data_IF_389039661724
#
_entry.id   IF_389039661724
#
_cell.length_a   1.000
_cell.length_b   1.000
_cell.length_c   1.000
_cell.angle_alpha   90.00
_cell.angle_beta   90.00
_cell.angle_gamma   90.00
#
_symmetry.space_group_name_H-M   'P 1'
#
loop_
_entity.id
_entity.type
_entity.pdbx_description
1 polymer ?
#
# COMPACT_ATOMS: atom_id res chain seq x y z
N UNK A 1 12.93 -12.18 -43.37
CA UNK A 1 12.96 -10.82 -42.59
C UNK A 1 12.41 -11.61 -41.44
N UNK A 2 13.01 -11.65 -40.01
CA UNK A 2 11.67 -11.75 -38.75
C UNK A 2 12.13 -11.02 -38.44
N UNK A 3 10.55 -10.29 -38.36
CA UNK A 3 9.74 -9.85 -37.08
C UNK A 3 10.60 -10.11 -35.63
N UNK A 4 11.03 -8.64 -35.41
CA UNK A 4 11.32 -9.00 -33.79
C UNK A 4 10.09 -8.33 -33.16
N UNK A 5 9.56 -9.36 -32.36
CA UNK A 5 8.22 -9.40 -31.62
C UNK A 5 9.20 -8.25 -30.05
N UNK A 6 8.23 -7.05 -30.53
CA UNK A 6 8.45 -5.98 -29.18
C UNK A 6 8.24 -6.45 -27.93
N UNK A 7 9.50 -6.87 -26.99
CA UNK A 7 9.10 -7.00 -25.78
C UNK A 7 8.17 -5.99 -25.49
N UNK A 8 6.91 -6.42 -24.61
CA UNK A 8 6.02 -4.94 -23.84
C UNK A 8 6.97 -4.06 -22.97
N UNK A 9 6.84 -2.89 -23.44
CA UNK A 9 7.43 -1.59 -22.68
C UNK A 9 6.92 -1.31 -20.79
N UNK A 10 6.98 -2.63 -20.71
CA UNK A 10 6.23 -2.46 -19.10
C UNK A 10 7.08 -1.51 -18.13
N UNK A 11 8.74 -1.46 -18.40
CA UNK A 11 9.16 -0.43 -17.45
C UNK A 11 8.75 0.80 -17.46
N UNK A 12 8.79 1.25 -18.11
CA UNK A 12 8.71 2.99 -18.70
C UNK A 12 6.95 3.32 -18.23
N UNK A 13 6.25 2.37 -18.17
CA UNK A 13 4.78 2.83 -17.69
C UNK A 13 4.69 2.82 -16.17
N UNK A 14 5.06 2.29 -15.88
CA UNK A 14 5.68 1.62 -14.21
C UNK A 14 6.44 3.25 -13.51
N UNK A 15 7.30 3.43 -14.61
CA UNK A 15 8.19 4.85 -13.99
C UNK A 15 7.40 5.86 -14.13
N UNK A 16 6.77 5.88 -15.34
CA UNK A 16 5.43 7.17 -15.31
C UNK A 16 4.41 7.01 -14.49
N UNK A 17 3.73 5.92 -13.96
CA UNK A 17 2.87 5.81 -12.65
C UNK A 17 3.32 6.31 -11.63
N UNK A 18 4.58 5.99 -11.36
CA UNK A 18 5.13 7.08 -9.99
C UNK A 18 5.36 8.43 -9.84
N UNK A 19 5.70 8.80 -11.30
CA UNK A 19 5.58 10.23 -11.86
C UNK A 19 4.55 10.74 -11.10
N UNK A 20 2.92 10.28 -11.67
CA UNK A 20 1.79 10.32 -11.21
C UNK A 20 1.23 10.05 -10.02
N UNK A 21 1.91 9.65 -9.14
CA UNK A 21 1.68 9.45 -7.60
C UNK A 21 2.32 10.77 -7.19
N UNK A 22 3.33 10.74 -7.27
CA UNK A 22 3.87 12.12 -6.94
C UNK A 22 3.58 13.27 -7.54
N UNK A 23 3.00 13.82 -8.30
CA UNK A 23 3.45 15.35 -9.23
C UNK A 23 1.39 15.13 -9.45
N UNK A 24 0.46 14.31 -9.31
CA UNK A 24 -0.68 14.62 -9.52
C UNK A 24 -1.66 13.48 -8.55
N UNK A 25 -0.65 13.82 -7.14
CA UNK A 25 -1.29 12.96 -5.65
C UNK A 25 -2.62 12.95 -5.54
N UNK A 26 -3.56 14.35 -6.24
CA UNK A 26 -5.14 14.66 -6.19
C UNK A 26 -5.93 13.83 -6.71
N UNK A 27 -5.54 12.80 -7.64
CA UNK A 27 -6.22 11.99 -8.60
C UNK A 27 -6.14 10.36 -8.00
N UNK A 28 -4.79 9.79 -7.14
CA UNK A 28 -4.56 8.98 -6.51
C UNK A 28 -5.10 8.82 -4.99
N UNK A 29 -4.76 10.02 -4.25
CA UNK A 29 -5.13 9.85 -2.66
C UNK A 29 -5.90 9.05 -2.22
N UNK A 30 -6.01 8.45 -1.00
CA UNK A 30 -6.89 8.13 -0.44
C UNK A 30 -7.76 9.17 0.39
N UNK A 31 -8.90 9.28 0.43
CA UNK A 31 -9.84 10.28 0.85
C UNK A 31 -9.68 10.68 1.95
N UNK A 32 -8.86 10.12 3.15
CA UNK A 32 -8.25 10.45 3.97
C UNK A 32 -7.28 12.10 4.12
N UNK A 33 -6.42 12.10 3.12
CA UNK A 33 -5.70 12.65 2.66
C UNK A 33 -6.36 14.26 2.51
N UNK A 34 -7.10 14.14 1.50
CA UNK A 34 -8.08 15.26 1.17
C UNK A 34 -8.78 15.96 2.53
N UNK A 35 -9.45 14.98 3.45
CA UNK A 35 -10.19 15.33 4.76
C UNK A 35 -9.01 16.03 5.03
N UNK A 36 -7.58 15.38 5.31
CA UNK A 36 -6.55 15.99 6.20
C UNK A 36 -6.11 17.53 5.71
N UNK A 37 -6.20 17.98 4.55
CA UNK A 37 -6.31 19.09 3.70
C UNK A 37 -7.82 19.85 4.37
N UNK A 38 -8.79 19.53 5.39
CA UNK A 38 -9.57 20.60 5.07
C UNK A 38 -10.79 20.16 3.71
N UNK A 39 -10.49 19.38 2.88
CA UNK A 39 -11.11 19.35 1.80
C UNK A 39 -12.31 17.99 1.44
N UNK A 40 -13.82 18.40 1.97
CA UNK A 40 -14.42 17.42 2.19
C UNK A 40 -15.27 17.60 0.39
N UNK A 41 -14.74 16.19 -0.27
CA UNK A 41 -15.38 16.46 -1.78
C UNK A 41 -16.92 16.39 -1.86
N UNK A 42 -17.83 17.15 -2.07
CA UNK A 42 -19.51 16.91 -2.40
C UNK A 42 -19.71 15.58 -3.35
N UNK A 43 -20.35 15.04 -3.18
CA UNK A 43 -21.55 14.04 -4.18
C UNK A 43 -21.23 13.98 -5.31
N UNK A 44 -20.45 13.62 -5.79
CA UNK A 44 -20.22 13.52 -7.38
C UNK A 44 -19.44 14.42 -7.89
N UNK A 45 -18.55 14.97 -6.67
CA UNK A 45 -16.65 15.77 -7.27
C UNK A 45 -15.73 14.45 -7.89
N UNK A 46 -15.39 14.87 -9.31
CA UNK A 46 -14.75 13.70 -9.80
C UNK A 46 -13.50 15.03 -10.16
N UNK A 47 -12.14 14.21 -9.51
CA UNK A 47 -10.52 14.89 -10.07
C UNK A 47 -10.92 15.09 -11.59
N UNK A 48 -9.93 16.47 -12.34
CA UNK A 48 -10.46 16.67 -13.90
C UNK A 48 -11.41 17.45 -14.09
N UNK A 49 -12.72 17.84 -13.40
CA UNK A 49 -13.47 18.36 -13.30
C UNK A 49 -13.01 20.39 -13.29
N UNK A 50 -11.97 20.60 -12.24
CA UNK A 50 -11.71 21.53 -12.32
C UNK A 50 -10.86 21.66 -11.83
N UNK A 51 -10.01 22.35 -13.45
CA UNK A 51 -8.43 22.08 -13.53
C UNK A 51 -7.65 22.97 -12.16
N UNK A 52 -8.42 24.40 -11.83
CA UNK A 52 -7.72 24.97 -10.79
C UNK A 52 -7.55 24.49 -9.40
N UNK A 53 -9.04 23.71 -8.81
CA UNK A 53 -8.95 23.36 -7.72
C UNK A 53 -7.89 22.25 -7.47
N UNK A 54 -8.10 21.06 -8.78
CA UNK A 54 -7.05 20.19 -9.02
C UNK A 54 -5.64 20.34 -8.54
N UNK A 55 -5.19 22.01 -9.32
CA UNK A 55 -3.75 22.26 -8.93
C UNK A 55 -3.61 22.36 -7.74
N UNK A 56 -4.59 23.18 -6.77
CA UNK A 56 -3.94 23.40 -5.67
C UNK A 56 -4.26 22.55 -4.42
N UNK A 57 -4.67 21.36 -4.88
CA UNK A 57 -4.99 20.47 -4.35
C UNK A 57 -3.40 19.66 -4.12
N UNK A 58 -2.80 19.26 -5.94
CA UNK A 58 -1.86 18.68 -5.97
C UNK A 58 -0.43 19.45 -5.32
N UNK A 59 -1.23 20.79 -5.31
CA UNK A 59 0.62 21.91 -5.04
C UNK A 59 0.35 21.24 -3.31
N UNK A 60 -0.89 21.36 -2.65
CA UNK A 60 -1.44 20.92 -1.28
C UNK A 60 -0.26 19.63 -0.91
N UNK A 61 -1.07 18.70 -1.27
CA UNK A 61 -0.35 17.55 -0.96
C UNK A 61 1.61 17.44 -1.37
N UNK A 62 1.40 17.91 -2.22
CA UNK A 62 2.75 17.53 -2.77
C UNK A 62 3.78 18.41 -1.54
N UNK A 63 3.14 19.52 -1.06
CA UNK A 63 3.98 20.29 0.11
C UNK A 63 3.95 19.55 1.24
N UNK A 64 2.80 19.02 1.76
CA UNK A 64 2.28 18.49 2.88
C UNK A 64 3.82 16.85 3.04
N UNK A 65 3.95 16.52 2.36
CA UNK A 65 4.37 15.27 2.03
C UNK A 65 5.54 15.18 0.95
N UNK A 66 5.97 15.95 0.38
CA UNK A 66 7.31 16.46 0.03
C UNK A 66 7.32 15.27 -1.33
N UNK A 67 8.66 15.36 -2.24
CA UNK A 67 8.75 14.96 -3.78
C UNK A 67 9.79 14.00 -3.64
N UNK A 68 10.41 13.30 -3.02
CA UNK A 68 11.28 12.32 -2.96
C UNK A 68 11.65 11.63 -4.80
N UNK A 69 13.10 11.62 -4.88
CA UNK A 69 13.55 11.68 -6.19
C UNK A 69 13.61 10.26 -6.38
N UNK A 70 12.96 10.23 -7.77
CA UNK A 70 12.60 8.44 -8.24
C UNK A 70 13.75 8.12 -8.55
N UNK A 71 13.79 6.74 -8.74
CA UNK A 71 15.14 6.01 -9.76
C UNK A 71 14.34 6.11 -10.95
N UNK A 72 15.76 6.07 -11.95
CA UNK A 72 15.42 6.66 -13.42
C UNK A 72 14.91 5.35 -13.86
N UNK A 73 15.65 3.88 -13.12
CA UNK A 73 14.91 2.46 -13.66
C UNK A 73 14.58 2.03 -12.32
N UNK A 74 13.67 0.60 -12.58
CA UNK A 74 13.33 0.15 -11.62
C UNK A 74 13.70 -1.09 -11.68
N UNK A 75 14.25 -1.71 -10.35
CA UNK A 75 14.69 -3.03 -10.47
C UNK A 75 13.40 -4.20 -9.67
N UNK A 76 13.43 -5.62 -9.74
CA UNK A 76 12.18 -6.22 -10.04
C UNK A 76 11.82 -6.18 -8.81
N UNK A 77 12.08 -6.04 -7.28
CA UNK A 77 11.18 -5.24 -6.60
C UNK A 77 10.53 -4.25 -6.86
N UNK A 78 10.60 -3.09 -6.81
CA UNK A 78 10.19 -1.77 -7.31
C UNK A 78 9.04 -1.74 -8.30
N UNK A 79 9.75 -2.39 -9.28
CA UNK A 79 8.77 -2.96 -10.61
C UNK A 79 6.87 -3.78 -9.48
N UNK A 80 7.35 -5.00 -8.60
CA UNK A 80 6.28 -5.47 -7.90
C UNK A 80 5.40 -4.60 -7.19
N UNK A 81 6.40 -3.39 -6.52
CA UNK A 81 5.67 -2.58 -5.62
C UNK A 81 5.05 -1.60 -6.30
N UNK A 82 5.01 -0.87 -7.80
CA UNK A 82 4.27 -0.50 -8.44
C UNK A 82 3.03 -1.39 -8.51
N UNK A 83 3.16 -2.60 -9.18
CA UNK A 83 1.89 -3.37 -9.61
C UNK A 83 1.11 -3.92 -8.22
N UNK A 84 1.65 -4.00 -7.19
CA UNK A 84 0.66 -3.54 -5.93
C UNK A 84 0.04 -2.26 -5.46
N UNK A 85 0.00 -1.52 -6.49
CA UNK A 85 0.04 -0.03 -5.69
C UNK A 85 -1.90 -0.46 -5.45
N UNK A 86 -2.75 -0.86 -6.12
CA UNK A 86 -4.02 -0.83 -6.41
C UNK A 86 -4.38 -1.99 -4.82
N UNK A 87 -3.86 -3.03 -4.50
CA UNK A 87 -4.12 -3.76 -3.20
C UNK A 87 -2.98 -3.15 -2.23
N UNK A 88 -2.56 -2.15 -1.97
CA UNK A 88 -2.27 -1.49 -0.81
C UNK A 88 -2.40 -1.39 0.25
N UNK A 89 -4.17 -1.67 0.25
CA UNK A 89 -5.01 -1.76 2.04
C UNK A 89 -4.62 -3.08 2.26
N UNK A 90 -4.89 -3.85 1.07
CA UNK A 90 -4.75 -5.63 1.64
C UNK A 90 -3.44 -5.60 2.08
N UNK A 91 -2.28 -5.30 1.48
CA UNK A 91 -0.82 -4.62 1.83
C UNK A 91 -0.58 -4.44 3.35
N UNK A 92 -1.05 -3.38 3.51
CA UNK A 92 -1.28 -2.74 5.06
C UNK A 92 -1.60 -3.51 5.98
N UNK A 93 -3.35 -4.27 6.03
CA UNK A 93 -3.43 -5.09 6.46
C UNK A 93 -2.65 -6.40 6.96
N UNK A 94 -2.19 -6.70 6.12
CA UNK A 94 -1.74 -8.08 6.05
C UNK A 94 0.01 -7.55 6.88
N UNK A 95 0.49 -6.68 7.14
CA UNK A 95 2.08 -6.29 7.51
C UNK A 95 1.10 -5.65 8.83
N UNK A 96 -0.18 -5.19 9.17
CA UNK A 96 -0.86 -5.04 10.53
C UNK A 96 -0.90 -6.19 11.65
N UNK A 97 -1.73 -7.70 10.54
CA UNK A 97 -2.02 -8.36 11.04
C UNK A 97 -0.35 -9.35 11.52
N UNK A 98 0.45 -8.72 10.41
CA UNK A 98 1.93 -9.64 11.39
C UNK A 98 2.52 -8.83 12.51
N UNK A 99 2.25 -7.40 12.16
CA UNK A 99 2.64 -7.14 13.87
C UNK A 99 1.71 -6.97 15.08
N UNK A 100 0.42 -7.10 14.66
CA UNK A 100 -0.04 -7.43 16.43
C UNK A 100 0.19 -9.10 16.50
N UNK A 101 0.98 -10.05 15.43
CA UNK A 101 1.67 -11.42 16.28
C UNK A 101 0.42 -12.24 16.96
N UNK A 102 -0.72 -12.30 16.37
CA UNK A 102 -1.40 -12.58 17.25
C UNK A 102 -2.16 -14.07 16.61
N UNK A 103 -1.76 -15.14 16.77
CA UNK A 103 -2.32 -16.14 16.35
C UNK A 103 -4.09 -16.72 16.13
N UNK A 104 -4.60 -15.79 17.20
CA UNK A 104 -5.86 -16.23 17.19
C UNK A 104 -6.67 -15.17 16.15
N UNK A 105 -6.78 -14.43 15.79
CA UNK A 105 -7.07 -13.65 14.40
C UNK A 105 -7.00 -14.57 12.92
N UNK A 106 -5.82 -15.28 12.98
CA UNK A 106 -6.12 -15.93 11.65
C UNK A 106 -6.62 -17.32 11.92
N UNK A 107 -6.84 -17.99 13.12
CA UNK A 107 -7.25 -19.11 13.74
C UNK A 107 -8.96 -19.18 13.43
N UNK A 108 -9.00 -18.32 14.17
CA UNK A 108 -10.48 -18.56 15.13
C UNK A 108 -11.93 -18.07 14.18
N UNK A 109 -12.61 -18.72 13.76
CA UNK A 109 -13.45 -18.31 12.71
C UNK A 109 -14.24 -16.98 12.77
N UNK A 110 -14.52 -16.32 13.27
CA UNK A 110 -15.16 -15.02 13.41
C UNK A 110 -13.97 -13.73 13.21
N UNK A 111 -13.10 -13.83 13.48
CA UNK A 111 -12.15 -13.10 12.91
C UNK A 111 -11.83 -13.66 11.23
N UNK A 112 -11.38 -14.81 10.92
CA UNK A 112 -10.70 -15.46 9.95
C UNK A 112 -11.68 -14.95 9.05
N UNK A 113 -13.39 -15.05 8.80
CA UNK A 113 -14.70 -14.59 7.97
C UNK A 113 -14.22 -13.02 8.14
N UNK A 114 -13.90 -12.46 8.74
CA UNK A 114 -13.71 -11.00 8.42
C UNK A 114 -12.26 -10.38 7.69
N UNK A 115 -11.45 -11.61 7.74
CA UNK A 115 -9.63 -11.56 6.68
C UNK A 115 -10.22 -12.15 5.73
N UNK A 116 -11.07 -12.60 5.48
CA UNK A 116 -11.13 -13.10 4.19
C UNK A 116 -11.63 -12.53 3.37
N UNK A 117 -12.12 -11.37 3.47
CA UNK A 117 -12.81 -10.22 2.42
C UNK A 117 -11.84 -9.66 1.78
N UNK A 118 -11.00 -9.72 2.45
CA UNK A 118 -9.55 -9.00 2.07
C UNK A 118 -8.51 -9.52 1.65
N UNK A 119 -7.95 -10.54 2.42
CA UNK A 119 -7.09 -11.90 1.94
C UNK A 119 -7.38 -12.78 1.50
N UNK A 120 -6.78 -13.30 1.06
CA UNK A 120 -6.96 -14.74 0.85
C UNK A 120 -7.00 -16.16 1.57
N UNK A 121 -7.27 -17.37 1.55
CA UNK A 121 -6.40 -17.72 2.35
C UNK A 121 -4.67 -18.18 2.38
N UNK A 122 -4.56 -18.58 1.01
CA UNK A 122 -3.22 -18.35 1.49
C UNK A 122 -2.00 -17.77 1.75
N UNK A 123 -2.86 -16.06 1.86
CA UNK A 123 -1.73 -15.10 2.58
C UNK A 123 -2.38 -15.30 4.19
N UNK A 124 -3.60 -15.48 4.66
CA UNK A 124 -3.54 -16.28 5.95
C UNK A 124 -3.05 -17.24 6.43
N UNK A 125 -2.74 -18.36 5.85
CA UNK A 125 -1.55 -19.13 6.18
C UNK A 125 -0.48 -18.56 6.04
N UNK A 126 0.37 -18.01 5.41
CA UNK A 126 1.47 -17.29 5.00
C UNK A 126 1.93 -16.03 6.22
N UNK A 127 0.36 -15.31 6.37
CA UNK A 127 1.12 -14.79 7.88
C UNK A 127 1.02 -15.73 9.50
N UNK A 128 0.10 -16.59 9.49
CA UNK A 128 0.12 -17.50 10.76
C UNK A 128 1.35 -18.17 10.52
N UNK A 129 2.24 -18.77 9.36
CA UNK A 129 3.59 -19.12 9.63
C UNK A 129 4.63 -18.10 10.03
N UNK A 130 4.45 -17.08 9.35
CA UNK A 130 5.52 -15.43 9.78
C UNK A 130 5.05 -15.48 11.48
N UNK A 131 3.80 -15.66 11.76
CA UNK A 131 3.44 -14.77 13.47
C UNK A 131 3.89 -15.71 14.05
N UNK A 132 4.86 -15.29 15.05
CA UNK A 132 5.13 -16.05 16.41
C UNK A 132 4.43 -16.39 17.78
N UNK A 133 3.01 -15.84 16.94
CA UNK A 133 1.90 -16.31 18.23
C UNK A 133 2.02 -15.73 19.80
N UNK A 134 3.04 -14.67 19.67
CA UNK A 134 3.21 -14.31 21.19
C UNK A 134 2.17 -13.41 21.86
N UNK A 135 1.41 -12.96 21.18
CA UNK A 135 0.27 -11.56 21.55
C UNK A 135 -1.03 -12.34 21.75
N UNK A 136 -1.75 -12.07 22.90
CA UNK A 136 -3.22 -12.40 22.77
C UNK A 136 -4.11 -11.55 21.67
N UNK A 137 -5.45 -11.57 21.53
CA UNK A 137 -6.38 -10.75 21.14
C UNK A 137 -6.32 -9.84 21.89
N UNK A 138 -6.79 -8.25 21.23
CA UNK A 138 -6.52 -7.12 21.30
C UNK A 138 -7.91 -6.45 20.88
N UNK A 139 -8.29 -6.88 19.96
CA UNK A 139 -9.38 -6.13 19.30
C UNK A 139 -10.22 -7.11 18.81
N UNK A 140 -11.64 -6.41 19.05
CA UNK A 140 -12.74 -7.16 18.23
C UNK A 140 -12.83 -7.57 16.75
N UNK A 141 -13.20 -8.44 16.39
CA UNK A 141 -13.02 -8.68 14.89
C UNK A 141 -13.56 -8.10 14.31
N UNK A 142 -14.76 -6.62 14.47
CA UNK A 142 -14.79 -5.56 13.87
C UNK A 142 -13.75 -4.70 13.65
N UNK A 143 -13.01 -4.33 14.57
CA UNK A 143 -12.47 -3.50 15.21
C UNK A 143 -10.82 -3.39 14.68
N UNK A 144 -10.60 -4.94 14.00
CA UNK A 144 -9.49 -5.34 13.74
C UNK A 144 -8.38 -4.92 12.73
N UNK A 145 -9.55 -4.96 11.60
CA UNK A 145 -9.52 -4.72 10.69
C UNK A 145 -9.12 -3.00 10.47
N UNK A 146 -9.78 -2.39 10.52
CA UNK A 146 -9.25 -0.83 11.11
C UNK A 146 -7.67 -0.55 11.84
N UNK A 147 -7.58 -1.33 12.56
CA UNK A 147 -6.58 -0.86 13.41
C UNK A 147 -4.99 -1.43 13.02
N UNK A 148 -5.51 -3.07 12.11
CA UNK A 148 -4.44 -3.32 11.99
C UNK A 148 -4.49 -2.78 10.69
N UNK A 149 -5.20 -2.29 9.50
CA UNK A 149 -4.91 -0.79 8.53
C UNK A 149 -4.33 -0.23 8.98
N UNK A 150 -4.36 0.58 10.13
CA UNK A 150 -3.71 1.75 10.51
C UNK A 150 -2.32 1.24 10.68
N UNK A 151 -2.00 -0.26 11.93
CA UNK A 151 -0.63 -0.02 12.25
C UNK A 151 0.26 -0.36 11.39
N UNK A 152 -0.32 -1.03 10.43
CA UNK A 152 0.47 -1.41 9.04
C UNK A 152 0.75 -0.27 8.28
N UNK A 153 -0.40 1.01 7.77
CA UNK A 153 0.44 1.73 7.41
C UNK A 153 1.17 2.58 8.53
N UNK A 154 1.27 2.37 9.33
CA UNK A 154 2.37 3.20 10.05
C UNK A 154 4.00 2.63 10.40
N UNK A 155 3.77 1.66 9.93
CA UNK A 155 4.92 0.33 9.52
C UNK A 155 4.95 0.79 8.02
N UNK A 156 4.28 0.63 6.99
CA UNK A 156 4.85 1.01 5.47
C UNK A 156 5.54 2.43 5.57
N UNK A 157 4.98 3.56 6.20
CA UNK A 157 5.17 4.95 5.74
C UNK A 157 6.95 4.87 6.62
N UNK A 158 7.35 4.15 8.03
CA UNK A 158 8.53 3.77 8.51
C UNK A 158 9.64 3.55 7.02
N UNK A 159 8.85 2.02 6.60
CA UNK A 159 9.80 1.32 5.89
C UNK A 159 10.17 2.20 4.39
N UNK A 160 9.05 3.49 4.05
CA UNK A 160 9.61 4.25 2.90
C UNK A 160 9.86 5.51 3.21
N UNK A 161 10.98 5.61 4.43
CA UNK A 161 12.05 6.68 4.51
C UNK A 161 12.90 6.06 3.80
N UNK A 162 13.37 4.84 3.71
CA UNK A 162 14.29 4.45 2.97
C UNK A 162 14.32 4.02 1.37
N UNK A 163 13.28 4.05 1.34
CA UNK A 163 12.48 3.29 -0.16
C UNK A 163 11.32 4.45 -0.62
N UNK A 164 11.98 5.45 -1.61
CA UNK A 164 10.88 6.27 -2.56
C UNK A 164 9.94 5.72 -3.48
N UNK A 165 9.85 4.60 -3.42
CA UNK A 165 9.13 3.76 -4.73
C UNK A 165 7.84 3.59 -3.65
N UNK A 166 8.01 2.67 -2.72
CA UNK A 166 7.28 2.63 -1.46
C UNK A 166 6.50 3.98 -1.53
N UNK A 167 7.15 4.94 -1.49
CA UNK A 167 6.61 6.38 -0.79
C UNK A 167 5.80 6.76 -1.98
N UNK A 168 5.60 7.35 -2.90
CA UNK A 168 5.00 7.51 -3.96
C UNK A 168 3.72 6.51 -4.00
N UNK A 169 3.89 5.38 -3.56
CA UNK A 169 2.75 4.71 -3.62
C UNK A 169 1.94 4.72 -2.33
N UNK A 170 2.49 4.97 -1.08
CA UNK A 170 1.42 4.95 0.07
C UNK A 170 0.57 6.30 -0.18
N UNK A 171 0.64 7.03 -0.83
CA UNK A 171 -0.25 7.95 -1.30
C UNK A 171 -2.15 7.33 -1.06
N UNK A 172 -1.80 5.76 -1.77
CA UNK A 172 -3.15 5.37 -1.68
C UNK A 172 -3.72 4.86 -0.34
N UNK A 173 -3.07 5.13 0.51
CA UNK A 173 -2.94 4.70 1.81
C UNK A 173 -3.62 6.09 2.40
N UNK A 174 -4.14 5.86 3.87
CA UNK A 174 -4.49 6.93 5.01
C UNK A 174 -3.21 7.58 5.40
N UNK A 175 -3.26 9.16 5.42
CA UNK A 175 -2.03 9.71 5.77
C UNK A 175 -1.82 9.03 7.16
N UNK A 176 -0.52 8.81 7.36
CA UNK A 176 -0.26 9.12 8.97
C UNK A 176 0.45 9.85 9.64
N UNK A 177 0.02 10.28 10.65
CA UNK A 177 0.92 11.43 11.51
C UNK A 177 2.00 10.84 11.78
N UNK A 178 2.77 9.84 12.50
CA UNK A 178 3.77 9.29 13.21
C UNK A 178 3.59 7.90 12.87
N UNK A 179 4.43 7.90 11.96
CA UNK A 179 5.31 6.55 11.63
C UNK A 179 6.47 5.64 12.53
N UNK A 180 6.07 5.69 13.79
CA UNK A 180 6.72 5.32 15.02
C UNK A 180 7.09 3.73 15.66
N UNK A 181 5.65 3.02 14.67
CA UNK A 181 6.08 1.28 14.56
C UNK A 181 7.25 0.98 14.06
N UNK A 182 8.09 0.09 14.78
CA UNK A 182 9.30 -0.88 13.96
C UNK A 182 8.92 -1.19 12.71
N UNK A 183 10.38 -1.00 12.14
CA UNK A 183 9.84 -1.89 10.47
C UNK A 183 9.59 -3.95 10.82
N UNK A 184 9.00 -4.39 10.01
CA UNK A 184 8.86 -5.71 9.94
C UNK A 184 10.20 -6.23 8.82
N UNK A 185 10.84 -7.49 9.54
CA UNK A 185 11.78 -8.23 8.50
C UNK A 185 11.74 -8.36 7.36
N UNK A 186 12.58 -8.02 6.61
CA UNK A 186 12.80 -7.52 4.96
C UNK A 186 12.24 -8.66 4.37
N UNK A 187 12.48 -10.26 5.06
CA UNK A 187 11.64 -11.18 4.31
C UNK A 187 10.54 -11.37 4.19
N UNK A 188 9.88 -11.03 5.25
CA UNK A 188 8.54 -11.05 5.70
C UNK A 188 7.77 -10.09 4.57
N UNK A 189 8.23 -8.80 4.44
CA UNK A 189 8.10 -7.61 3.73
C UNK A 189 7.61 -8.43 2.17
N UNK A 190 8.95 -8.95 1.73
CA UNK A 190 8.77 -9.58 0.51
C UNK A 190 8.00 -10.25 0.00
N UNK A 191 7.88 -11.79 0.97
CA UNK A 191 6.55 -12.82 1.07
C UNK A 191 5.75 -11.81 0.63
N UNK A 192 5.17 -10.99 1.55
CA UNK A 192 4.18 -10.61 1.72
C UNK A 192 3.56 -9.82 -0.07
N UNK A 193 4.93 -8.96 -0.38
CA UNK A 193 4.58 -8.58 -1.55
C UNK A 193 4.57 -9.51 -2.95
N UNK A 194 4.90 -10.87 -2.63
CA UNK A 194 4.97 -11.91 -4.02
C UNK A 194 3.65 -12.47 -3.55
N UNK A 195 3.10 -12.72 -2.61
CA UNK A 195 2.05 -13.17 -2.81
C UNK A 195 1.01 -12.37 -3.17
N UNK A 196 0.66 -10.90 -2.71
CA UNK A 196 -0.22 -10.21 -3.09
C UNK A 196 -0.14 -9.85 -4.40
N UNK A 197 1.16 -9.78 -4.86
CA UNK A 197 1.76 -9.21 -6.59
C UNK A 197 3.01 -10.30 -7.24
N UNK A 198 2.30 -11.70 -7.68
CA UNK A 198 3.22 -12.50 -7.99
C UNK A 198 4.14 -12.37 -9.50
N UNK A 199 5.26 -12.74 -9.72
CA UNK A 199 5.67 -12.12 -10.69
C UNK A 199 5.49 -12.72 -11.63
N UNK A 200 5.03 -12.47 -13.27
CA UNK A 200 4.44 -12.36 -14.64
C UNK A 200 5.64 -13.70 -15.06
N UNK A 201 6.95 -13.71 -14.31
CA UNK A 201 6.88 -15.27 -14.92
C UNK A 201 6.54 -16.80 -14.59
N UNK A 202 6.41 -16.71 -13.45
CA UNK A 202 5.30 -18.01 -12.86
C UNK A 202 4.04 -18.39 -12.89
N UNK A 203 3.17 -18.43 -14.22
CA UNK A 203 2.10 -19.24 -14.31
C UNK A 203 2.55 -19.65 -15.52
#
# INVERSE_FOLDING_TARGET
MAQTALVPNLPQEAVLQLHRYLWLPGRYAHRSWLAALGFMPKPGWQYGQQPQLDSYLNQALRARRGTPRLPTRLNTRQQRMVRLAPKMTAFALAIGLLKLGCSDYLLLPDYRQTILRWLDDGLIWLLFGLSCGKCRALFSPIDLITNAIKIGTAVLHRAAQDDPVLYAVLIMLPPCERALWPQVPMLAMNLLEQALCPDAEYR
#
